data_IF_902420502082
#
_entry.id   IF_902420502082
#
_cell.length_a   1.000
_cell.length_b   1.000
_cell.length_c   1.000
_cell.angle_alpha   90.00
_cell.angle_beta   90.00
_cell.angle_gamma   90.00
#
_symmetry.space_group_name_H-M   'P 1'
#
loop_
_entity.id
_entity.type
_entity.pdbx_description
1 polymer ?
#
# COMPACT_ATOMS: atom_id res chain seq x y z
N UNK A 1 0.58 0.56 7.93
CA UNK A 1 -0.50 0.92 8.12
C UNK A 1 -1.85 1.35 7.36
N UNK A 2 -2.47 2.74 7.57
CA UNK A 2 -3.45 2.54 6.27
C UNK A 2 -2.88 2.72 4.96
N UNK A 3 -1.36 3.75 4.69
CA UNK A 3 -1.08 4.14 3.39
C UNK A 3 -0.05 3.28 2.87
N UNK A 4 0.20 2.21 3.41
CA UNK A 4 1.40 1.02 3.06
C UNK A 4 1.02 0.08 1.51
N UNK A 5 -0.08 -0.32 1.61
CA UNK A 5 -0.66 -1.20 0.73
C UNK A 5 -1.32 -0.06 -0.42
N UNK A 6 -1.08 0.64 -0.52
CA UNK A 6 -2.26 1.73 -1.03
C UNK A 6 -1.87 1.56 -2.69
N UNK A 7 -0.61 1.22 -2.99
CA UNK A 7 -0.41 0.90 -4.53
C UNK A 7 -0.79 -0.48 -5.05
N UNK A 8 -1.59 -1.68 -4.17
CA UNK A 8 -2.28 -2.14 -4.29
C UNK A 8 -3.68 -1.95 -4.86
N UNK A 9 -4.20 -1.08 -4.47
CA UNK A 9 -5.64 -0.21 -4.58
C UNK A 9 -5.64 0.33 -5.91
N UNK A 10 -4.63 1.16 -6.19
CA UNK A 10 -3.98 1.17 -7.37
C UNK A 10 -4.14 1.04 -8.42
N UNK A 11 -3.12 -0.47 -8.36
CA UNK A 11 -3.46 -1.55 -9.45
C UNK A 11 -4.84 -1.98 -9.65
N UNK A 12 -5.59 -2.41 -8.86
CA UNK A 12 -7.02 -2.99 -8.85
C UNK A 12 -7.98 -2.44 -9.33
N UNK A 13 -7.64 -1.14 -9.28
CA UNK A 13 -8.56 0.06 -9.48
C UNK A 13 -8.51 0.12 -10.88
N UNK A 14 -7.10 0.19 -11.40
CA UNK A 14 -7.04 0.37 -12.84
C UNK A 14 -6.90 -0.40 -13.80
N UNK A 15 -6.22 -1.72 -13.14
CA UNK A 15 -6.02 -2.99 -14.13
C UNK A 15 -6.43 -4.49 -13.30
N UNK A 16 -7.95 -4.00 -13.33
CA UNK A 16 -9.04 -5.41 -12.63
C UNK A 16 -8.74 -6.79 -12.68
N UNK A 17 -8.42 -7.03 -14.23
CA UNK A 17 -8.09 -8.25 -14.89
C UNK A 17 -7.01 -8.91 -14.37
N UNK A 18 -5.90 -7.75 -14.72
CA UNK A 18 -4.12 -8.19 -14.27
C UNK A 18 -4.62 -8.39 -12.59
N UNK A 19 -4.80 -7.64 -11.88
CA UNK A 19 -5.08 -7.91 -10.32
C UNK A 19 -5.55 -9.36 -10.13
N UNK A 20 -6.95 -9.59 -10.91
CA UNK A 20 -7.27 -11.04 -10.81
C UNK A 20 -6.24 -12.24 -11.10
N UNK A 21 -5.85 -11.63 -12.09
CA UNK A 21 -4.53 -12.98 -12.56
C UNK A 21 -2.95 -13.11 -11.10
N UNK A 22 -3.16 -12.00 -10.63
CA UNK A 22 -2.04 -12.15 -10.06
C UNK A 22 -2.57 -12.23 -8.60
N UNK A 23 -3.73 -12.03 -7.87
CA UNK A 23 -4.04 -13.05 -6.65
C UNK A 23 -4.27 -14.37 -7.05
N UNK A 24 -4.96 -14.92 -8.51
CA UNK A 24 -4.90 -16.11 -8.38
C UNK A 24 -3.10 -17.02 -8.61
N UNK A 25 -2.26 -16.41 -8.88
CA UNK A 25 -0.89 -16.60 -9.20
C UNK A 25 -0.38 -16.66 -7.52
N UNK A 26 -0.89 -16.05 -6.56
CA UNK A 26 -1.00 -15.72 -5.38
C UNK A 26 -1.64 -16.79 -4.40
N UNK A 27 -2.48 -17.32 -5.25
CA UNK A 27 -3.55 -18.51 -4.33
C UNK A 27 -2.63 -19.88 -4.59
N UNK A 28 -1.75 -19.84 -5.62
CA UNK A 28 -1.41 -20.93 -6.08
C UNK A 28 0.18 -21.04 -5.15
N UNK A 29 0.72 -19.82 -4.38
CA UNK A 29 1.28 -20.03 -3.42
C UNK A 29 2.79 -19.20 -3.81
N UNK A 30 2.82 -18.21 -4.83
CA UNK A 30 3.94 -17.49 -5.41
C UNK A 30 3.81 -15.71 -4.53
N UNK A 31 5.05 -15.29 -3.95
CA UNK A 31 4.52 -14.26 -3.46
C UNK A 31 4.17 -13.03 -4.35
N UNK A 32 3.20 -12.18 -3.24
CA UNK A 32 2.34 -11.23 -4.17
C UNK A 32 3.46 -10.00 -5.21
N UNK A 33 4.29 -9.87 -4.53
CA UNK A 33 5.49 -8.82 -5.02
C UNK A 33 5.90 -9.44 -6.43
N UNK A 34 6.38 -11.24 -6.23
CA UNK A 34 6.76 -11.65 -7.43
C UNK A 34 5.28 -11.86 -8.36
N UNK A 35 4.07 -11.84 -8.31
CA UNK A 35 3.00 -12.03 -8.98
C UNK A 35 2.94 -10.91 -9.49
N UNK A 36 3.01 -9.95 -8.61
CA UNK A 36 2.60 -8.15 -9.56
C UNK A 36 4.03 -8.34 -10.50
N UNK A 37 5.18 -8.10 -10.06
CA UNK A 37 6.15 -7.85 -11.51
C UNK A 37 6.09 -8.92 -12.16
N UNK A 38 5.16 -10.28 -12.15
CA UNK A 38 5.03 -11.32 -13.48
C UNK A 38 4.13 -10.35 -14.84
N UNK A 39 2.88 -9.68 -13.52
CA UNK A 39 1.48 -9.26 -14.46
C UNK A 39 1.97 -7.54 -15.17
N UNK A 40 2.23 -6.94 -13.94
CA UNK A 40 2.44 -5.86 -14.27
C UNK A 40 3.91 -5.32 -14.93
N UNK A 41 5.01 -5.97 -14.96
CA UNK A 41 6.47 -5.28 -14.65
C UNK A 41 6.77 -4.17 -13.45
N UNK A 42 6.05 -4.31 -12.18
CA UNK A 42 5.83 -3.40 -11.30
C UNK A 42 5.17 -4.25 -10.31
N UNK A 43 5.24 -3.49 -9.25
CA UNK A 43 5.12 -3.98 -7.80
C UNK A 43 4.00 -2.79 -7.43
N UNK A 44 3.37 -3.32 -6.48
CA UNK A 44 2.01 -2.13 -5.35
C UNK A 44 3.68 -0.99 -4.27
N UNK A 45 4.57 -1.64 -4.28
CA UNK A 45 5.90 -1.34 -3.29
C UNK A 45 6.31 -0.15 -3.95
N UNK A 46 6.38 0.15 -5.25
CA UNK A 46 7.13 0.83 -6.45
C UNK A 46 5.76 1.67 -6.95
N UNK A 47 4.89 1.51 -7.50
CA UNK A 47 3.95 2.27 -7.18
C UNK A 47 3.18 3.06 -6.07
N UNK A 48 2.94 2.39 -5.19
CA UNK A 48 3.02 3.62 -3.84
C UNK A 48 4.11 4.16 -3.48
N UNK A 49 5.28 3.77 -3.57
CA UNK A 49 6.39 4.89 -3.78
C UNK A 49 6.26 6.58 -4.48
N UNK A 50 6.06 5.91 -5.66
CA UNK A 50 5.87 6.77 -6.91
C UNK A 50 4.75 7.90 -6.44
N UNK A 51 3.17 7.52 -6.14
CA UNK A 51 2.10 8.32 -6.20
C UNK A 51 3.13 9.17 -4.30
N UNK A 52 3.53 8.53 -3.33
CA UNK A 52 3.97 8.59 -1.98
C UNK A 52 4.57 9.94 -2.21
N UNK A 53 5.65 9.81 -3.49
CA UNK A 53 6.42 11.36 -3.70
C UNK A 53 5.62 12.40 -4.49
N UNK A 54 4.74 11.70 -5.39
CA UNK A 54 3.77 12.62 -6.00
C UNK A 54 3.14 13.52 -5.41
N UNK A 55 2.47 13.28 -4.09
CA UNK A 55 1.52 13.47 -3.24
C UNK A 55 2.59 14.50 -2.13
N UNK A 56 3.87 14.76 -2.35
CA UNK A 56 4.27 14.94 -1.29
C UNK A 56 4.40 14.40 0.26
N UNK A 57 4.22 13.50 0.46
CA UNK A 57 4.37 12.29 1.61
C UNK A 57 5.58 12.55 1.99
N UNK A 58 5.91 12.55 3.16
CA UNK A 58 7.13 12.82 3.92
C UNK A 58 8.02 11.95 3.74
N UNK A 59 9.18 12.18 3.27
CA UNK A 59 10.24 10.90 2.85
C UNK A 59 10.49 9.35 3.72
N UNK A 60 10.12 9.79 5.27
CA UNK A 60 10.10 8.53 6.09
C UNK A 60 8.98 7.57 5.98
N UNK A 61 7.75 8.44 5.56
CA UNK A 61 6.51 7.41 5.16
C UNK A 61 6.54 7.12 4.22
N UNK A 62 7.12 7.93 3.11
CA UNK A 62 7.38 7.07 1.41
C UNK A 62 8.60 5.48 1.52
N UNK A 63 9.40 6.20 2.61
CA UNK A 63 10.41 4.89 2.47
C UNK A 63 9.85 3.65 3.12
N UNK A 64 8.34 3.30 4.20
CA UNK A 64 8.06 2.76 5.09
C UNK A 64 7.09 2.04 3.75
N UNK A 65 6.45 2.71 2.56
CA UNK A 65 5.67 2.28 1.69
C UNK A 65 6.26 1.31 0.61
N UNK A 66 7.38 2.04 0.46
CA UNK A 66 8.47 1.33 -0.86
C UNK A 66 9.05 -0.31 0.07
N UNK A 67 9.30 -0.33 0.80
CA UNK A 67 10.01 -1.65 1.60
C UNK A 67 9.11 -2.10 2.84
N UNK A 68 8.07 -2.59 2.70
CA UNK A 68 6.91 -2.73 3.67
C UNK A 68 7.12 -4.67 3.00
N UNK A 69 7.32 -4.88 1.88
CA UNK A 69 7.64 -6.49 1.89
C UNK A 69 9.24 -6.46 1.11
N UNK A 70 10.27 -6.71 2.37
CA UNK A 70 11.32 -6.50 2.24
C UNK A 70 12.38 -7.99 2.07
N UNK A 71 13.16 -7.76 1.64
CA UNK A 71 13.73 -9.56 1.85
C UNK A 71 14.44 -9.84 3.56
N UNK A 72 14.40 -10.76 4.56
CA UNK A 72 14.29 -11.14 5.62
C UNK A 72 15.78 -10.18 5.64
N UNK A 73 16.80 -10.50 5.21
CA UNK A 73 18.15 -10.28 5.58
C UNK A 73 18.47 -8.91 5.95
N UNK A 74 17.59 -7.81 5.25
CA UNK A 74 17.60 -6.35 5.08
C UNK A 74 16.88 -5.48 6.24
N UNK A 75 15.93 -6.37 7.06
CA UNK A 75 15.11 -6.13 7.68
C UNK A 75 15.71 -5.06 9.02
N UNK A 76 16.41 -5.42 9.51
CA UNK A 76 17.76 -4.82 10.33
C UNK A 76 17.96 -3.63 10.77
N UNK A 77 18.02 -3.19 8.56
CA UNK A 77 18.89 -1.99 8.50
C UNK A 77 17.71 -1.03 8.35
N UNK A 78 16.14 -1.42 8.19
CA UNK A 78 15.35 -0.19 8.05
C UNK A 78 14.84 0.44 9.38
N UNK A 79 14.20 1.61 8.97
CA UNK A 79 14.35 2.49 10.03
C UNK A 79 12.87 1.77 10.96
N UNK A 80 12.84 2.14 12.28
CA UNK A 80 11.81 1.44 12.89
C UNK A 80 10.72 1.79 12.69
N UNK A 81 10.05 2.67 12.42
CA UNK A 81 8.82 2.72 11.60
C UNK A 81 8.20 1.28 10.02
N UNK A 82 9.46 1.40 9.56
CA UNK A 82 9.18 0.30 8.58
C UNK A 82 8.91 -1.11 8.86
N UNK A 83 9.81 -1.40 10.12
CA UNK A 83 9.44 -2.55 10.84
C UNK A 83 8.38 -2.88 11.62
N UNK A 84 7.73 -2.08 12.17
CA UNK A 84 6.43 -2.06 12.99
C UNK A 84 5.43 -2.48 11.83
N UNK A 85 5.35 -1.76 11.01
CA UNK A 85 4.31 -2.45 9.52
C UNK A 85 4.59 -3.61 9.32
N UNK A 86 6.12 -3.93 8.66
CA UNK A 86 6.59 -5.38 8.40
C UNK A 86 5.89 -6.15 9.49
N UNK A 87 5.90 -6.20 10.71
CA UNK A 87 5.53 -7.06 11.61
C UNK A 87 4.24 -7.33 11.98
N UNK A 88 3.08 -5.89 12.25
CA UNK A 88 2.04 -6.04 12.36
C UNK A 88 1.33 -6.78 10.65
N UNK A 89 1.79 -6.36 9.62
CA UNK A 89 1.34 -7.22 8.46
C UNK A 89 1.01 -8.70 8.62
N UNK A 90 2.69 -8.78 9.06
CA UNK A 90 2.87 -10.54 8.92
C UNK A 90 2.28 -11.27 10.09
N UNK A 91 1.80 -10.34 11.50
CA UNK A 91 1.24 -10.94 12.42
C UNK A 91 -0.26 -11.11 12.21
N UNK A 92 -1.03 -10.29 11.43
CA UNK A 92 -1.89 -10.77 10.59
C UNK A 92 -2.08 -11.93 9.40
N UNK A 93 -1.20 -11.85 8.84
CA UNK A 93 -1.43 -13.06 8.30
C UNK A 93 -0.91 -14.24 8.68
N UNK A 94 -0.31 -14.40 9.91
CA UNK A 94 -0.09 -15.83 10.12
C UNK A 94 -1.14 -16.25 11.04
N UNK A 95 -2.08 -15.78 10.97
CA UNK A 95 -3.18 -16.20 12.02
C UNK A 95 -4.32 -16.31 11.28
N UNK A 96 -4.14 -16.49 9.92
CA UNK A 96 -5.53 -16.76 9.24
C UNK A 96 -5.09 -18.27 8.29
N UNK A 97 -4.17 -18.63 8.92
CA UNK A 97 -3.55 -19.86 8.77
C UNK A 97 -3.31 -20.72 10.11
N UNK A 98 -3.99 -22.14 9.91
CA UNK A 98 -3.52 -22.49 11.12
C UNK A 98 -2.31 -23.58 11.31
N UNK A 99 -1.96 -23.63 12.64
CA UNK A 99 -0.54 -23.65 13.18
C UNK A 99 0.32 -24.77 12.26
N UNK A 100 -0.46 -25.52 11.30
CA UNK A 100 0.00 -26.77 10.80
C UNK A 100 0.71 -25.82 9.61
N UNK A 101 0.28 -24.43 9.21
CA UNK A 101 1.14 -23.72 7.65
C UNK A 101 2.58 -22.65 8.17
N UNK A 102 2.15 -22.65 9.35
CA UNK A 102 3.44 -21.98 9.94
C UNK A 102 4.95 -22.88 9.61
N UNK A 103 4.70 -24.21 9.54
CA UNK A 103 5.43 -25.47 9.15
C UNK A 103 5.68 -24.72 7.69
N UNK A 104 5.18 -24.53 6.92
CA UNK A 104 5.24 -24.63 5.76
C UNK A 104 5.75 -23.28 4.78
N UNK A 105 5.49 -22.08 5.44
CA UNK A 105 6.81 -20.70 4.90
C UNK A 105 7.37 -20.74 5.90
N UNK A 106 8.28 -21.25 5.93
CA UNK A 106 10.09 -20.68 6.86
C UNK A 106 10.40 -19.22 6.47
N UNK A 107 9.92 -18.58 5.52
CA UNK A 107 10.14 -17.09 4.90
C UNK A 107 9.66 -16.07 5.72
N UNK A 108 8.17 -16.69 6.14
CA UNK A 108 7.21 -15.53 7.11
C UNK A 108 7.62 -15.70 8.67
N UNK A 109 8.27 -16.72 8.88
CA UNK A 109 8.54 -17.25 10.40
C UNK A 109 9.67 -16.50 10.50
N UNK A 110 10.54 -16.31 9.79
CA UNK A 110 12.23 -15.70 9.43
C UNK A 110 11.98 -14.18 10.12
N UNK A 111 10.94 -13.52 8.90
CA UNK A 111 10.57 -12.18 9.17
C UNK A 111 9.96 -11.64 10.35
N UNK A 112 9.16 -12.24 10.79
CA UNK A 112 8.75 -12.03 12.16
C UNK A 112 9.46 -11.94 13.50
N UNK A 113 10.01 -13.24 13.38
CA UNK A 113 11.69 -13.14 14.28
C UNK A 113 12.18 -12.30 13.88
N UNK A 114 12.88 -12.16 13.00
CA UNK A 114 14.02 -10.92 12.55
C UNK A 114 13.24 -9.56 13.40
N UNK A 115 11.69 -9.28 12.76
CA UNK A 115 11.49 -8.06 12.59
C UNK A 115 11.65 -7.91 14.67
N UNK A 116 10.64 -8.55 15.27
CA UNK A 116 10.30 -8.60 16.57
C UNK A 116 11.60 -8.61 17.47
N UNK A 117 12.71 -9.60 16.83
CA UNK A 117 14.19 -9.29 17.58
C UNK A 117 14.85 -8.14 17.63
N UNK A 118 14.35 -7.61 16.09
CA UNK A 118 14.99 -5.92 15.93
C UNK A 118 14.27 -5.03 16.63
N UNK A 119 12.87 -5.20 16.83
CA UNK A 119 12.25 -3.95 17.53
C UNK A 119 12.15 -4.32 19.62
N UNK A 120 12.91 -5.50 19.99
CA UNK A 120 12.87 -5.82 21.35
C UNK A 120 11.85 -6.33 21.78
N UNK A 121 10.82 -6.94 20.68
CA UNK A 121 9.45 -7.20 21.04
C UNK A 121 9.79 -9.23 21.52
N UNK A 122 9.82 -9.69 22.44
CA UNK A 122 9.57 -10.87 22.95
C UNK A 122 8.26 -11.83 22.71
N UNK A 123 8.24 -12.81 23.10
CA UNK A 123 6.98 -13.70 22.48
C UNK A 123 5.97 -13.36 23.61
N UNK A 124 6.29 -12.99 25.45
CA UNK A 124 5.07 -12.24 25.66
C UNK A 124 4.39 -11.07 25.57
N UNK A 125 5.58 -10.06 24.40
CA UNK A 125 4.40 -9.33 24.21
C UNK A 125 4.05 -9.25 22.91
N UNK A 126 3.98 -10.66 21.90
CA UNK A 126 3.16 -11.25 20.91
C UNK A 126 2.08 -11.32 21.54
N UNK A 127 1.99 -12.35 22.52
CA UNK A 127 0.67 -12.94 23.45
C UNK A 127 0.21 -11.82 23.88
N UNK A 128 0.48 -10.47 24.63
CA UNK A 128 0.00 -9.44 24.55
C UNK A 128 -1.05 -9.04 23.66
N UNK A 129 -0.46 -8.82 22.73
CA UNK A 129 -0.61 -7.87 21.33
C UNK A 129 -2.09 -8.85 21.18
N UNK A 130 -1.52 -10.10 20.51
CA UNK A 130 -2.80 -11.19 20.37
C UNK A 130 -4.21 -10.92 21.27
N UNK A 131 -3.99 -10.79 22.49
CA UNK A 131 -4.99 -10.77 23.30
C UNK A 131 -5.94 -9.33 22.98
N UNK A 132 -4.83 -8.77 22.57
CA UNK A 132 -5.94 -7.13 22.62
C UNK A 132 -6.32 -7.22 21.01
N UNK A 133 -6.06 -8.07 20.27
CA UNK A 133 -6.10 -7.65 18.96
C UNK A 133 -7.97 -8.00 18.76
N UNK A 134 -8.85 -7.48 17.75
CA UNK A 134 -10.45 -7.50 18.11
C UNK A 134 -10.47 -8.97 17.38
N UNK A 135 -11.20 -9.82 17.75
CA UNK A 135 -11.60 -10.99 17.41
C UNK A 135 -11.78 -11.61 16.30
N UNK A 136 -12.45 -10.22 15.38
CA UNK A 136 -12.93 -10.65 13.97
C UNK A 136 -11.98 -10.18 13.03
N UNK A 137 -10.39 -10.20 13.39
CA UNK A 137 -9.46 -10.02 12.68
C UNK A 137 -8.37 -11.47 12.87
N UNK A 138 -8.83 -12.02 13.82
CA UNK A 138 -8.17 -13.48 14.42
C UNK A 138 -9.22 -14.76 14.23
N UNK A 139 -10.37 -14.70 13.58
CA UNK A 139 -11.19 -15.11 13.18
C UNK A 139 -12.08 -14.78 11.94
N UNK A 140 -11.93 -15.60 10.74
CA UNK A 140 -12.79 -14.63 9.65
C UNK A 140 -14.30 -14.49 9.72
N UNK A 141 -14.90 -13.89 11.28
CA UNK A 141 -16.13 -14.69 10.99
C UNK A 141 -17.11 -13.82 10.89
N UNK A 142 -17.39 -13.16 9.95
CA UNK A 142 -18.41 -12.42 9.34
C UNK A 142 -19.83 -12.36 10.20
N UNK A 143 -20.30 -13.29 11.36
CA UNK A 143 -21.17 -13.54 12.16
C UNK A 143 -21.28 -12.94 13.37
N UNK A 144 -19.85 -12.25 14.03
CA UNK A 144 -19.26 -11.80 15.49
C UNK A 144 -18.51 -10.38 14.88
N UNK A 145 -19.22 -9.72 14.03
CA UNK A 145 -19.03 -8.04 14.05
C UNK A 145 -19.69 -7.59 15.21
N UNK A 146 -19.60 -7.09 16.26
CA UNK A 146 -20.54 -6.26 17.03
C UNK A 146 -20.82 -5.04 16.79
N UNK A 147 -22.23 -5.14 16.53
CA UNK A 147 -22.69 -3.94 15.90
C UNK A 147 -22.47 -2.40 16.80
N UNK A 148 -22.61 -2.80 17.52
CA UNK A 148 -22.34 -1.58 19.09
C UNK A 148 -20.74 -1.46 18.96
N UNK A 149 -20.20 -1.73 18.13
CA UNK A 149 -18.36 -0.92 18.40
C UNK A 149 -18.49 -0.36 16.97
N UNK A 150 -17.47 0.76 17.34
CA UNK A 150 -17.41 1.94 16.07
C UNK A 150 -16.28 1.17 14.80
N UNK A 151 -16.53 -0.27 14.84
CA UNK A 151 -15.61 -0.93 13.94
C UNK A 151 -15.98 -0.24 12.61
N UNK A 152 -17.53 -1.15 12.32
CA UNK A 152 -18.35 -1.11 10.63
C UNK A 152 -17.91 0.77 10.24
N UNK A 153 -18.31 1.43 11.17
CA UNK A 153 -17.89 2.75 11.03
C UNK A 153 -16.62 3.17 10.96
N UNK A 154 -15.52 2.99 11.55
CA UNK A 154 -13.83 3.62 11.19
C UNK A 154 -13.56 2.50 10.16
N UNK A 155 -14.12 1.10 9.63
CA UNK A 155 -14.12 0.57 8.35
C UNK A 155 -14.18 1.86 7.36
N UNK A 156 -15.92 1.65 7.31
CA UNK A 156 -16.39 2.72 5.98
C UNK A 156 -15.88 4.07 6.48
N UNK A 157 -15.12 4.46 7.04
CA UNK A 157 -14.36 6.10 7.45
C UNK A 157 -13.28 6.00 6.21
N UNK A 158 -12.61 4.97 6.60
CA UNK A 158 -11.04 4.14 6.56
C UNK A 158 -11.51 5.10 4.54
N UNK A 159 -12.66 3.45 4.08
CA UNK A 159 -12.87 3.78 2.62
C UNK A 159 -13.47 4.68 2.28
N UNK A 160 -14.13 5.67 2.98
CA UNK A 160 -14.54 6.74 2.03
C UNK A 160 -13.00 7.97 1.89
N UNK A 161 -12.49 8.18 3.38
CA UNK A 161 -11.20 8.86 3.42
C UNK A 161 -10.58 8.87 2.11
N UNK A 162 -10.26 7.07 1.48
CA UNK A 162 -9.48 6.86 0.89
C UNK A 162 -9.97 7.19 -0.96
N UNK A 163 -11.14 6.97 -0.86
CA UNK A 163 -12.00 7.53 -2.07
C UNK A 163 -12.19 8.71 -2.07
N UNK A 164 -12.20 9.72 -1.10
CA UNK A 164 -11.46 11.03 -1.05
C UNK A 164 -9.78 11.43 -1.41
N UNK A 165 -9.15 10.64 -0.88
CA UNK A 165 -7.56 10.85 -1.46
C UNK A 165 -7.71 10.73 -2.96
N UNK A 166 -8.21 9.40 -3.28
CA UNK A 166 -7.92 9.45 -4.95
C UNK A 166 -8.77 10.72 -5.76
N UNK A 167 -9.93 11.03 -5.27
CA UNK A 167 -10.73 12.09 -5.84
C UNK A 167 -9.36 13.16 -5.94
N UNK A 168 -9.19 13.73 -4.83
CA UNK A 168 -8.38 14.48 -4.69
C UNK A 168 -6.97 14.13 -5.32
N UNK A 169 -6.33 13.11 -5.77
CA UNK A 169 -5.41 13.03 -6.55
C UNK A 169 -5.60 12.68 -8.16
N UNK A 170 -6.73 12.94 -8.52
CA UNK A 170 -7.38 12.71 -9.90
C UNK A 170 -8.13 14.50 -10.02
N UNK A 171 -8.45 14.96 -9.45
CA UNK A 171 -8.73 16.68 -9.39
C UNK A 171 -7.13 17.31 -9.49
N UNK A 172 -6.02 16.93 -9.16
CA UNK A 172 -4.91 17.64 -9.35
C UNK A 172 -4.06 17.51 -10.79
N UNK A 173 -4.04 16.44 -10.90
CA UNK A 173 -3.45 15.86 -11.91
C UNK A 173 -4.07 16.85 -13.58
N UNK A 174 -6.15 16.93 -13.17
CA UNK A 174 -6.58 17.54 -14.53
C UNK A 174 -6.07 19.03 -14.59
N UNK A 175 -6.27 19.70 -13.40
CA UNK A 175 -5.80 20.59 -13.01
C UNK A 175 -4.40 21.01 -13.46
N UNK A 176 -3.64 19.81 -13.73
CA UNK A 176 -2.02 20.27 -13.70
C UNK A 176 -2.38 20.54 -15.49
N UNK A 177 -2.78 19.35 -16.19
CA UNK A 177 -2.90 19.04 -17.27
C UNK A 177 -3.50 20.26 -18.25
N UNK A 178 -4.90 20.70 -17.40
CA UNK A 178 -5.32 22.28 -17.75
C UNK A 178 -4.40 23.17 -17.69
N UNK A 179 -3.68 23.24 -16.91
CA UNK A 179 -2.58 24.67 -16.65
C UNK A 179 -1.71 24.72 -17.94
N UNK A 180 -1.35 23.22 -18.32
CA UNK A 180 -0.43 23.39 -19.07
C UNK A 180 -1.15 23.43 -20.61
N UNK A 181 -2.16 22.94 -20.79
CA UNK A 181 -2.68 23.10 -21.92
C UNK A 181 -2.99 24.72 -22.41
N UNK A 182 -3.60 25.60 -21.24
CA UNK A 182 -3.58 26.83 -20.99
C UNK A 182 -2.14 28.11 -20.94
N UNK A 183 -1.27 27.23 -20.76
CA UNK A 183 0.44 27.45 -21.16
C UNK A 183 0.38 27.46 -22.59
N UNK A 184 0.30 26.34 -23.28
CA UNK A 184 0.36 26.29 -24.87
C UNK A 184 -0.24 27.22 -26.00
N UNK A 185 -1.27 26.81 -25.35
CA UNK A 185 -2.63 28.07 -26.47
C UNK A 185 -1.99 29.36 -25.86
N UNK A 186 -1.52 29.81 -24.82
CA UNK A 186 -1.31 31.38 -24.82
C UNK A 186 0.12 31.76 -25.42
N UNK A 187 1.23 30.56 -25.89
CA UNK A 187 2.26 30.72 -26.18
C UNK A 187 2.14 31.03 -28.09
N UNK A 188 1.12 30.09 -28.28
CA UNK A 188 0.46 30.17 -29.65
C UNK A 188 0.04 31.05 -29.98
N UNK A 189 -1.06 31.92 -29.27
CA UNK A 189 -1.63 33.37 -29.38
C UNK A 189 -0.51 34.28 -29.92
N UNK A 190 0.49 34.17 -28.86
CA UNK A 190 1.52 35.25 -28.56
C UNK A 190 2.22 35.20 -29.89
N UNK A 191 3.00 34.10 -30.21
CA UNK A 191 3.73 33.78 -31.89
C UNK A 191 2.77 34.54 -32.74
N UNK A 192 1.33 34.02 -32.92
CA UNK A 192 0.61 34.43 -33.99
C UNK A 192 0.90 35.72 -34.17
N UNK A 193 0.47 36.50 -33.02
CA UNK A 193 -0.29 38.23 -33.48
C UNK A 193 1.53 39.09 -33.37
N UNK A 194 2.82 38.12 -32.83
CA UNK A 194 3.97 38.86 -33.35
C UNK A 194 4.31 38.58 -34.57
N UNK A 195 3.92 37.45 -35.63
CA UNK A 195 4.19 37.07 -36.99
C UNK A 195 2.97 38.04 -37.55
N UNK A 196 2.04 38.40 -37.34
CA UNK A 196 1.35 39.43 -37.83
C UNK A 196 1.53 40.98 -37.54
N UNK A 197 2.42 41.14 -36.64
CA UNK A 197 2.82 42.16 -36.54
C UNK A 197 4.40 42.36 -37.45
N UNK A 198 4.47 41.74 -37.62
CA UNK A 198 6.10 41.49 -38.28
C UNK A 198 5.84 41.75 -40.24
N UNK A 199 4.59 41.23 -40.52
CA UNK A 199 3.86 41.26 -41.79
C UNK A 199 3.22 42.33 -41.97
N UNK A 200 2.82 43.51 -41.07
CA UNK A 200 2.23 44.55 -41.36
C UNK A 200 3.09 45.88 -41.06
#
# INVERSE_FOLDING_TARGET
GLLHDFGRICLHRYFPEEASLAESMTSDGMDIVSAEQAVYGTDHQEIGQLVAIKWGIPQKLTEVIANHHPNYESIKELPVLARIIILADNLLFIKQLNLETLRVDSTRLNIVKTCADSLGIDNSHLDKIYSILPKHFLYGDEKHTDKSSAWPSLIKMNDELFGLYVDLGRMFKERQELSRQMLQESREEGTLDSLKMAMS
#
